data_IF_491364453259
#
_entry.id   IF_491364453259
#
_cell.length_a   1.000
_cell.length_b   1.000
_cell.length_c   1.000
_cell.angle_alpha   90.00
_cell.angle_beta   90.00
_cell.angle_gamma   90.00
#
_symmetry.space_group_name_H-M   'P 1'
#
loop_
_entity.id
_entity.type
_entity.pdbx_description
1 polymer ?
#
# COMPACT_ATOMS: atom_id res chain seq x y z
N UNK A 1 -13.53 2.86 0.58
CA UNK A 1 -13.39 4.37 -0.35
C UNK A 1 -12.52 4.19 -1.92
N UNK A 2 -12.67 4.93 -2.92
CA UNK A 2 -12.13 5.29 -4.18
C UNK A 2 -11.87 6.30 -3.83
N UNK A 3 -9.85 6.50 -4.28
CA UNK A 3 -9.23 7.79 -4.51
C UNK A 3 -9.40 8.25 -5.97
N UNK A 4 -9.80 10.14 -5.99
CA UNK A 4 -9.63 10.25 -7.14
C UNK A 4 -8.42 10.19 -7.61
N UNK A 5 -7.27 9.86 -7.70
CA UNK A 5 -5.74 9.55 -8.26
C UNK A 5 -4.70 11.05 -8.06
N UNK A 6 -5.26 11.61 -6.53
CA UNK A 6 -4.55 11.90 -5.94
C UNK A 6 -3.48 12.46 -5.65
N UNK A 7 -2.75 13.68 -5.48
CA UNK A 7 -0.88 13.38 -5.09
C UNK A 7 -1.15 13.47 -3.72
N UNK A 8 -0.36 13.16 -2.71
CA UNK A 8 -0.24 12.99 -1.33
C UNK A 8 1.45 12.99 -1.05
N UNK A 9 1.78 14.32 -0.92
CA UNK A 9 3.45 14.73 -0.55
C UNK A 9 4.27 13.66 0.64
N UNK A 10 3.28 13.12 1.44
CA UNK A 10 3.72 12.91 2.46
C UNK A 10 3.11 11.10 3.06
N UNK A 11 3.31 10.98 4.31
CA UNK A 11 3.05 9.22 4.40
C UNK A 11 1.51 9.66 4.51
N UNK A 12 0.72 8.44 4.39
CA UNK A 12 -0.57 8.43 4.33
C UNK A 12 -0.92 7.03 5.36
N UNK A 13 -2.11 7.01 5.80
CA UNK A 13 -2.84 6.00 6.27
C UNK A 13 -3.94 5.62 5.98
N UNK A 14 -3.95 4.16 5.49
CA UNK A 14 -5.15 3.79 5.05
C UNK A 14 -6.18 2.60 6.23
N UNK A 15 -6.64 3.74 6.56
CA UNK A 15 -7.45 3.15 8.33
C UNK A 15 -9.08 2.67 7.77
N UNK A 16 -9.56 2.58 6.74
CA UNK A 16 -10.95 1.72 6.35
C UNK A 16 -9.86 0.70 4.61
N UNK A 17 -11.17 0.43 4.16
CA UNK A 17 -11.00 -0.67 2.80
C UNK A 17 -11.19 0.45 1.96
N UNK A 18 -10.07 0.34 1.20
CA UNK A 18 -9.69 1.08 0.25
C UNK A 18 -8.87 1.10 -1.19
N UNK A 19 -9.44 1.58 -1.91
CA UNK A 19 -9.12 1.48 -3.74
C UNK A 19 -8.27 2.67 -3.98
N UNK A 20 -6.52 2.53 -4.24
CA UNK A 20 -5.78 3.74 -4.16
C UNK A 20 -5.48 3.57 -5.61
N UNK A 21 -6.00 4.97 -6.21
CA UNK A 21 -5.24 4.97 -7.45
C UNK A 21 -4.23 6.17 -7.76
N UNK A 22 -4.13 6.87 -6.67
CA UNK A 22 -3.41 8.21 -6.84
C UNK A 22 -1.27 7.56 -6.60
N UNK A 23 -0.88 8.68 -6.46
CA UNK A 23 0.13 8.56 -5.95
C UNK A 23 1.04 9.37 -4.46
N UNK A 24 1.51 8.32 -4.12
CA UNK A 24 2.23 8.45 -2.62
C UNK A 24 3.37 8.98 -2.75
N UNK A 25 4.07 9.95 -2.53
CA UNK A 25 5.90 10.25 -2.14
C UNK A 25 6.12 9.82 -0.89
N UNK A 26 5.40 9.39 -0.24
CA UNK A 26 6.06 8.78 0.94
C UNK A 26 5.62 7.56 1.08
N UNK A 27 5.54 6.80 2.42
CA UNK A 27 4.94 5.73 2.43
C UNK A 27 3.63 5.58 3.10
N UNK A 28 2.93 4.39 2.52
CA UNK A 28 1.63 3.62 3.13
C UNK A 28 1.63 2.96 4.21
N UNK A 29 0.60 3.11 5.11
CA UNK A 29 0.57 2.38 6.10
C UNK A 29 -0.90 1.99 6.50
N UNK A 30 -0.92 0.74 5.93
CA UNK A 30 -2.18 -0.23 6.16
C UNK A 30 -2.85 -0.71 7.74
N UNK A 31 -3.45 0.39 8.65
CA UNK A 31 -4.21 0.23 9.53
C UNK A 31 -4.80 -1.60 9.77
N UNK A 32 -4.61 -1.90 11.03
CA UNK A 32 -5.00 -3.27 11.11
C UNK A 32 -6.66 -3.88 10.62
N UNK A 33 -6.59 -4.95 9.97
CA UNK A 33 -7.81 -5.34 9.96
C UNK A 33 -8.27 -4.57 8.01
N UNK A 34 -7.66 -3.37 8.03
CA UNK A 34 -7.80 -2.72 6.94
C UNK A 34 -7.63 -3.41 5.53
N UNK A 35 -8.32 -3.39 4.52
CA UNK A 35 -7.58 -3.71 2.98
C UNK A 35 -7.48 -2.41 1.91
N UNK A 36 -5.97 -2.71 1.75
CA UNK A 36 -5.62 -0.97 0.72
C UNK A 36 -5.55 -2.35 -0.95
N UNK A 37 -5.89 -1.54 -1.47
CA UNK A 37 -5.83 -2.24 -3.25
C UNK A 37 -5.13 -1.03 -4.04
N UNK A 38 -4.05 -1.55 -3.92
CA UNK A 38 -3.17 -0.16 -4.64
C UNK A 38 -3.07 -0.61 -6.03
N UNK A 39 -3.63 0.13 -6.65
CA UNK A 39 -3.50 0.52 -8.26
C UNK A 39 -2.75 1.77 -8.61
N UNK A 40 -2.28 3.06 -7.98
CA UNK A 40 -1.46 3.78 -7.91
C UNK A 40 -0.20 3.27 -7.20
N UNK A 41 0.76 4.13 -7.00
CA UNK A 41 1.99 4.35 -6.57
C UNK A 41 2.26 4.50 -5.30
N UNK A 42 3.21 3.86 -4.36
CA UNK A 42 4.10 4.47 -3.42
C UNK A 42 5.35 4.47 -3.40
N UNK A 43 5.56 5.92 -3.19
CA UNK A 43 7.26 6.13 -3.85
C UNK A 43 8.26 5.02 -2.48
N UNK A 44 7.64 5.22 -1.71
CA UNK A 44 8.58 4.28 -0.84
C UNK A 44 7.89 3.16 -0.26
N UNK A 45 7.61 3.15 1.31
CA UNK A 45 7.65 1.51 1.51
C UNK A 45 5.53 1.67 1.78
N UNK A 46 5.67 0.01 1.92
CA UNK A 46 4.36 -0.15 2.34
C UNK A 46 4.25 -0.83 3.24
N UNK A 47 3.47 -0.37 4.57
CA UNK A 47 3.73 -1.17 5.88
C UNK A 47 1.95 -1.54 6.44
N UNK A 48 2.44 -3.38 6.24
CA UNK A 48 0.93 -3.57 6.70
C UNK A 48 1.05 -4.13 7.98
N UNK A 49 0.06 -3.55 8.71
CA UNK A 49 -0.47 -4.00 10.18
C UNK A 49 -0.94 -5.58 9.99
N UNK A 50 -0.94 -5.61 12.02
CA UNK A 50 -1.81 -7.31 11.67
C UNK A 50 -3.08 -6.88 10.74
N UNK A 51 -3.49 -8.24 10.69
CA UNK A 51 -4.67 -8.34 9.89
C UNK A 51 -5.25 -7.79 8.75
N UNK A 52 -4.06 -6.49 8.19
CA UNK A 52 -4.51 -5.78 6.65
C UNK A 52 -4.01 -6.65 6.05
N UNK A 53 -4.58 -5.90 4.83
CA UNK A 53 -4.40 -6.23 3.45
C UNK A 53 -3.92 -5.57 2.49
N UNK A 54 -2.81 -6.33 1.52
CA UNK A 54 -2.61 -5.89 0.47
C UNK A 54 -2.64 -6.07 -0.91
N UNK A 55 -3.77 -5.81 -1.97
CA UNK A 55 -3.69 -6.41 -3.51
C UNK A 55 -3.35 -5.03 -4.11
N UNK A 56 -1.82 -5.82 -4.46
CA UNK A 56 -0.93 -4.95 -5.53
C UNK A 56 -1.23 -4.83 -6.92
N UNK A 57 -1.52 -4.17 -7.43
CA UNK A 57 -1.87 -3.96 -8.79
C UNK A 57 -0.79 -2.54 -9.21
N UNK A 58 -0.12 -1.99 -8.71
CA UNK A 58 0.17 -1.17 -8.68
C UNK A 58 1.79 -0.73 -8.63
N UNK A 59 2.63 0.30 -7.94
CA UNK A 59 4.05 -0.01 -8.07
C UNK A 59 4.27 0.45 -6.54
N UNK A 60 5.59 -0.29 -5.61
CA UNK A 60 5.95 0.14 -4.25
C UNK A 60 7.21 0.68 -4.55
N UNK A 61 7.82 1.29 -4.28
CA UNK A 61 9.22 2.25 -4.90
C UNK A 61 10.31 1.63 -3.67
N UNK A 62 9.88 1.05 -2.98
CA UNK A 62 10.47 1.12 -1.22
C UNK A 62 10.39 -1.06 -1.12
N UNK A 63 10.27 -1.16 0.46
CA UNK A 63 9.92 -2.33 0.35
C UNK A 63 8.57 -2.47 1.16
N UNK A 64 7.81 -3.54 0.72
CA UNK A 64 6.60 -4.16 1.30
C UNK A 64 7.21 -4.81 2.60
N UNK A 65 6.19 -3.88 3.84
CA UNK A 65 7.00 -4.22 5.27
C UNK A 65 5.69 -4.97 6.01
N UNK A 66 5.67 -6.12 5.94
CA UNK A 66 4.69 -7.13 6.04
C UNK A 66 4.42 -7.54 7.85
N UNK A 67 3.98 -6.79 8.81
CA UNK A 67 3.83 -7.16 10.58
C UNK A 67 2.38 -8.02 10.63
N UNK A 68 2.74 -8.86 9.77
CA UNK A 68 1.00 -9.57 10.23
C UNK A 68 -0.14 -9.23 9.25
N UNK A 69 0.20 -9.36 8.38
CA UNK A 69 -0.95 -9.17 7.28
C UNK A 69 -0.88 -9.91 6.22
N UNK A 70 -1.41 -9.80 5.06
CA UNK A 70 -1.63 -10.54 4.06
C UNK A 70 -0.97 -9.68 2.50
N UNK A 71 -0.41 -10.20 1.84
CA UNK A 71 0.12 -9.77 0.72
C UNK A 71 -0.52 -10.55 -0.26
N UNK A 72 -1.53 -10.13 -1.63
CA UNK A 72 -2.11 -10.62 -2.92
C UNK A 72 -1.37 -9.68 -3.87
N UNK A 73 -0.02 -10.56 -4.45
CA UNK A 73 0.49 -10.28 -5.47
C UNK A 73 -0.05 -10.35 -6.68
N UNK A 74 -0.50 -9.48 -7.45
CA UNK A 74 -1.11 -9.53 -8.30
C UNK A 74 -0.55 -9.51 -9.83
N UNK A 75 -0.74 -8.09 -10.75
CA UNK A 75 0.11 -7.00 -11.64
C UNK A 75 1.27 -6.21 -11.56
N UNK A 76 1.23 -5.81 -9.82
CA UNK A 76 1.59 -4.93 -9.46
C UNK A 76 3.76 -5.64 -9.30
N UNK A 77 4.39 -4.11 -8.88
CA UNK A 77 5.75 -4.10 -9.11
C UNK A 77 6.17 -3.64 -7.87
N UNK A 78 7.31 -4.42 -6.77
CA UNK A 78 7.89 -3.97 -5.91
C UNK A 78 9.08 -3.59 -6.27
N UNK A 79 9.97 -2.40 -5.95
CA UNK A 79 11.34 -2.06 -5.93
C UNK A 79 12.35 -2.55 -5.74
N UNK A 80 11.75 -2.46 -4.22
CA UNK A 80 12.74 -3.26 -3.29
C UNK A 80 12.01 -4.74 -2.80
N UNK A 81 12.22 -5.03 -1.76
CA UNK A 81 12.06 -6.72 -1.38
C UNK A 81 10.65 -6.23 -0.14
N UNK A 82 10.13 -7.81 -0.22
CA UNK A 82 9.22 -7.86 1.03
C UNK A 82 10.02 -8.60 1.85
N UNK A 83 9.64 -7.84 2.89
CA UNK A 83 10.22 -7.85 4.65
C UNK A 83 9.22 -8.66 5.29
N UNK A 84 9.14 -9.22 6.53
CA UNK A 84 8.37 -9.53 7.47
C UNK A 84 8.82 -8.93 9.11
#
# INVERSE_FOLDING_TARGET
MQTDGSIYRHDITISENTTFQGLVMGSITVAPGALLVLRGSSALDVILNEGSKLELYGQVGGDVVNRGGMIVHNEGEIKGSVRE
#
